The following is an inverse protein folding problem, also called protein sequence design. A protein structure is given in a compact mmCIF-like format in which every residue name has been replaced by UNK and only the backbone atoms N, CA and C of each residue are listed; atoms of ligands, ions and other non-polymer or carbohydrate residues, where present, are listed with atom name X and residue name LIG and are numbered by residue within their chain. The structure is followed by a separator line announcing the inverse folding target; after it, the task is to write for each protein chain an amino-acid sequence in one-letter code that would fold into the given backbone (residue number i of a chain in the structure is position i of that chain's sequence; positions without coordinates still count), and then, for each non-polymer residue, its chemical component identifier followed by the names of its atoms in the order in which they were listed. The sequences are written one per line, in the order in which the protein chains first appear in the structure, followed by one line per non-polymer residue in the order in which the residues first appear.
data_IF_698100149839
#
_entry.id   IF_698100149839
#
_cell.length_a   1.000
_cell.length_b   1.000
_cell.length_c   1.000
_cell.angle_alpha   90.00
_cell.angle_beta   90.00
_cell.angle_gamma   90.00
#
_symmetry.space_group_name_H-M   'P 1'
#
loop_
_entity.id
_entity.type
_entity.pdbx_description
1 polymer ?
#
# COMPACT_ATOMS: atom_id res chain seq x y z
N UNK A 1 13.77 -23.41 6.84
CA UNK A 1 12.74 -22.42 7.24
C UNK A 1 13.06 -21.05 7.15
N UNK A 2 13.11 -20.57 5.91
CA UNK A 2 13.12 -19.19 5.55
C UNK A 2 11.90 -18.36 5.93
N UNK A 3 11.57 -17.92 6.66
CA UNK A 3 10.16 -16.93 7.40
C UNK A 3 10.37 -15.62 6.24
N UNK A 4 9.34 -15.32 5.87
CA UNK A 4 8.99 -14.25 5.42
C UNK A 4 9.56 -12.93 6.00
N UNK A 5 9.58 -13.23 7.30
CA UNK A 5 9.82 -12.00 8.27
C UNK A 5 11.51 -11.43 7.70
N UNK A 6 12.39 -12.74 7.38
CA UNK A 6 13.46 -11.99 6.86
C UNK A 6 13.94 -11.60 6.22
N UNK A 7 13.23 -11.10 5.18
CA UNK A 7 13.15 -10.39 3.97
C UNK A 7 12.72 -8.73 4.16
N UNK A 8 12.27 -8.58 5.14
CA UNK A 8 11.37 -7.15 5.86
C UNK A 8 12.63 -6.56 5.69
N UNK A 9 12.44 -5.30 5.18
CA UNK A 9 13.50 -4.16 5.00
C UNK A 9 13.65 -3.30 6.42
N UNK A 10 14.91 -3.53 7.48
CA UNK A 10 15.11 -3.25 8.90
C UNK A 10 15.16 -1.76 8.87
N UNK A 11 15.10 -0.82 7.69
CA UNK A 11 15.01 0.74 7.80
C UNK A 11 13.54 1.01 7.79
N UNK A 12 12.95 0.62 6.15
CA UNK A 12 11.55 1.27 5.99
C UNK A 12 10.35 0.04 6.18
N UNK A 13 10.68 -1.04 6.59
CA UNK A 13 9.73 -2.25 6.96
C UNK A 13 9.18 -2.54 5.55
N UNK A 14 9.38 -2.28 4.31
CA UNK A 14 8.58 -2.70 3.08
C UNK A 14 9.48 -4.24 2.82
N UNK A 15 8.39 -4.86 2.01
CA UNK A 15 9.10 -6.35 1.36
C UNK A 15 9.12 -5.90 0.08
N UNK A 16 10.82 -6.59 -0.49
CA UNK A 16 11.25 -6.65 -1.48
C UNK A 16 10.61 -7.52 -2.34
N UNK A 17 9.97 -7.35 -3.89
CA UNK A 17 9.65 -7.98 -4.93
C UNK A 17 9.83 -9.18 -5.00
N UNK A 18 11.36 -9.50 -5.11
CA UNK A 18 12.06 -10.51 -5.31
C UNK A 18 12.97 -10.89 -4.19
N UNK A 19 13.06 -12.05 -3.80
CA UNK A 19 14.08 -12.07 -2.18
C UNK A 19 15.60 -12.93 -2.97
N UNK A 20 15.21 -12.97 -4.19
CA UNK A 20 16.87 -13.01 -4.71
C UNK A 20 17.09 -12.41 -6.07
N UNK A 21 18.56 -12.18 -6.25
CA UNK A 21 18.97 -11.25 -7.17
C UNK A 21 19.36 -9.68 -6.76
N UNK A 22 19.28 -9.87 -5.76
CA UNK A 22 19.81 -7.95 -5.26
C UNK A 22 18.44 -7.02 -5.75
N UNK A 23 17.58 -7.78 -5.92
CA UNK A 23 16.18 -6.33 -6.32
C UNK A 23 15.83 -5.23 -5.50
N UNK A 24 16.20 -4.35 -5.67
CA UNK A 24 15.68 -3.24 -4.62
C UNK A 24 14.29 -2.44 -5.05
N UNK A 25 13.34 -3.12 -5.60
CA UNK A 25 12.21 -2.59 -5.85
C UNK A 25 11.38 -3.36 -4.71
N UNK A 26 10.61 -2.72 -3.96
CA UNK A 26 9.46 -2.73 -3.49
C UNK A 26 8.13 -2.08 -3.95
N UNK A 27 7.13 -3.38 -3.83
CA UNK A 27 5.52 -2.83 -4.28
C UNK A 27 4.97 -2.84 -3.12
N UNK A 28 4.16 -1.87 -3.00
CA UNK A 28 3.43 -1.43 -1.73
C UNK A 28 2.29 -2.77 -2.02
N UNK A 29 1.64 -3.02 -2.99
CA UNK A 29 0.56 -4.02 -2.97
C UNK A 29 1.22 -5.35 -2.39
N UNK A 30 2.53 -5.46 -3.13
CA UNK A 30 3.52 -7.14 -2.41
C UNK A 30 3.67 -7.00 -0.78
N UNK A 31 3.65 -5.95 -0.22
CA UNK A 31 4.18 -5.69 1.11
C UNK A 31 2.99 -5.53 1.83
N UNK A 32 1.38 -4.76 1.60
CA UNK A 32 0.32 -4.85 2.14
C UNK A 32 -0.10 -6.63 2.47
N UNK A 33 0.07 -7.03 1.30
CA UNK A 33 -0.38 -8.54 1.11
C UNK A 33 0.66 -9.40 2.17
N UNK A 34 2.04 -8.87 2.42
CA UNK A 34 2.90 -9.38 3.51
C UNK A 34 2.56 -9.12 4.90
N UNK A 35 2.26 -7.81 4.62
CA UNK A 35 1.93 -7.18 6.30
C UNK A 35 0.27 -8.09 6.65
N UNK A 36 -0.31 -8.11 5.82
CA UNK A 36 -1.79 -8.81 6.20
C UNK A 36 -1.54 -10.10 6.41
N UNK A 37 -0.90 -10.96 5.77
CA UNK A 37 -0.73 -11.90 6.18
C UNK A 37 -0.01 -12.65 7.35
N UNK A 38 1.03 -11.63 8.05
CA UNK A 38 1.87 -11.67 9.05
C UNK A 38 0.59 -11.20 10.39
N UNK A 39 -0.06 -10.27 9.88
CA UNK A 39 -1.19 -9.95 10.85
C UNK A 39 -2.58 -10.95 10.98
N UNK A 40 -2.83 -11.19 10.17
CA UNK A 40 -3.59 -12.45 9.92
C UNK A 40 -3.41 -13.94 11.08
N UNK A 41 -1.87 -14.22 10.92
CA UNK A 41 -1.20 -15.09 11.55
C UNK A 41 -0.95 -14.79 13.30
N UNK A 42 -0.79 -13.87 13.30
CA UNK A 42 -0.69 -13.20 14.48
C UNK A 42 -2.32 -13.15 15.48
N UNK A 43 -3.29 -12.55 14.99
CA UNK A 43 -4.65 -12.98 15.35
C UNK A 43 -4.81 -14.37 15.58
N UNK A 44 -4.60 -15.46 14.62
CA UNK A 44 -4.70 -16.99 15.02
C UNK A 44 -3.67 -17.40 16.49
N UNK A 45 -2.52 -16.55 16.18
CA UNK A 45 -1.53 -16.97 17.62
C UNK A 45 -2.34 -16.71 18.92
N UNK A 46 -3.04 -15.21 19.18
CA UNK A 46 -3.60 -14.90 20.08
C UNK A 46 -4.70 -15.59 20.68
N UNK A 47 -5.02 -17.15 19.85
CA UNK A 47 -6.07 -18.08 20.01
C UNK A 47 -5.20 -18.90 21.25
N UNK A 48 -3.86 -19.28 20.68
CA UNK A 48 -3.22 -20.21 21.36
C UNK A 48 -2.46 -19.59 22.88
N UNK A 49 -2.47 -20.42 24.02
CA UNK A 49 -1.74 -19.82 25.37
C UNK A 49 -0.44 -19.83 25.56
N UNK A 50 0.27 -20.63 24.51
CA UNK A 50 1.59 -20.16 24.65
C UNK A 50 2.09 -19.91 22.78
N UNK A 51 2.19 -18.92 22.66
CA UNK A 51 3.00 -18.08 21.73
C UNK A 51 4.32 -18.60 21.27
N UNK A 52 4.81 -18.15 23.08
CA UNK A 52 6.49 -17.58 22.76
C UNK A 52 6.56 -16.20 22.30
N UNK A 53 5.77 -15.89 22.05
CA UNK A 53 6.34 -14.27 22.01
C UNK A 53 5.68 -14.08 20.38
N UNK A 54 5.13 -15.09 19.38
CA UNK A 54 5.31 -14.84 18.23
C UNK A 54 4.41 -14.24 17.99
N UNK A 55 3.16 -14.11 18.59
CA UNK A 55 2.11 -12.44 17.85
C UNK A 55 2.91 -11.69 18.22
N UNK A 56 3.39 -11.29 19.26
CA UNK A 56 4.19 -9.79 19.38
C UNK A 56 5.16 -9.48 17.96
N UNK A 57 6.20 -10.44 17.47
CA UNK A 57 6.72 -10.45 16.79
C UNK A 57 5.99 -10.29 15.10
N UNK A 58 5.07 -10.74 14.86
CA UNK A 58 4.41 -10.77 13.67
C UNK A 58 3.50 -9.20 13.51
N UNK A 59 3.09 -9.10 15.01
CA UNK A 59 2.17 -7.70 15.20
C UNK A 59 3.26 -6.43 14.74
N UNK A 60 4.59 -6.70 15.41
CA UNK A 60 5.45 -5.55 15.37
C UNK A 60 5.46 -5.72 13.85
N UNK A 61 5.68 -6.87 13.45
CA UNK A 61 6.59 -6.74 11.76
C UNK A 61 5.11 -6.32 10.53
N UNK A 62 3.89 -6.43 11.10
CA UNK A 62 3.06 -5.62 10.00
C UNK A 62 2.90 -4.27 10.62
N UNK A 63 2.96 -3.85 11.68
CA UNK A 63 2.98 -2.77 12.25
C UNK A 63 4.06 -1.55 11.14
N UNK A 64 5.41 -2.08 11.48
CA UNK A 64 6.52 -1.86 10.69
C UNK A 64 6.58 -1.58 9.32
N UNK A 65 5.67 -2.95 8.64
CA UNK A 65 5.14 -2.69 6.82
C UNK A 65 4.12 -1.39 7.09
N UNK A 66 3.65 -1.35 7.99
CA UNK A 66 2.14 -0.73 7.44
C UNK A 66 2.26 0.79 7.71
N UNK A 67 3.47 1.29 8.46
CA UNK A 67 4.79 2.54 8.41
C UNK A 67 5.02 3.18 7.65
N UNK A 68 6.03 1.96 6.90
CA UNK A 68 6.76 2.01 6.14
C UNK A 68 5.72 2.64 4.98
N UNK A 69 4.88 1.95 4.50
CA UNK A 69 4.22 2.01 3.42
C UNK A 69 3.43 4.18 3.17
N UNK A 70 2.96 4.12 4.71
CA UNK A 70 2.63 5.59 5.41
C UNK A 70 3.98 6.27 5.10
N UNK A 71 4.69 6.26 4.93
CA UNK A 71 6.15 7.10 5.02
C UNK A 71 6.10 6.82 3.31
N UNK A 72 6.19 6.32 2.64
CA UNK A 72 6.61 6.48 1.31
C UNK A 72 5.28 7.15 0.67
N UNK A 73 3.99 7.07 1.27
CA UNK A 73 2.88 8.05 1.13
C UNK A 73 3.15 9.51 1.19
N UNK A 74 3.38 9.59 2.43
CA UNK A 74 3.87 11.13 3.04
C UNK A 74 4.82 11.61 1.97
N UNK A 75 5.68 11.03 1.77
CA UNK A 75 6.98 11.59 0.57
C UNK A 75 6.69 12.34 -0.27
N UNK A 76 5.11 11.71 -0.83
CA UNK A 76 4.44 12.32 -1.81
C UNK A 76 3.25 13.44 -1.71
N UNK A 77 3.01 13.50 -0.48
CA UNK A 77 1.50 14.48 -0.42
C UNK A 77 1.95 15.77 -1.00
N UNK A 78 2.88 16.31 -1.92
CA UNK A 78 2.41 17.23 -2.59
C UNK A 78 2.26 17.17 -3.86
N UNK A 79 2.17 15.74 -4.19
CA UNK A 79 1.33 14.69 -5.44
C UNK A 79 -0.31 14.81 -5.33
N UNK A 80 -0.49 14.26 -4.10
CA UNK A 80 -2.08 14.10 -3.73
C UNK A 80 -2.48 15.05 -3.59
N UNK A 81 -1.85 16.77 -3.26
CA UNK A 81 -2.60 17.56 -2.97
C UNK A 81 -2.67 18.11 -4.54
N UNK A 82 -1.73 18.13 -5.45
CA UNK A 82 -1.87 18.56 -6.76
C UNK A 82 -2.97 17.49 -7.63
N UNK A 83 -2.64 16.23 -7.30
CA UNK A 83 -4.00 15.09 -7.54
C UNK A 83 -5.41 15.29 -7.07
N UNK A 84 -5.93 15.91 -6.45
CA UNK A 84 -7.19 16.33 -5.66
C UNK A 84 -7.41 17.51 -6.43
N UNK A 85 -6.41 18.79 -6.96
CA UNK A 85 -6.98 19.65 -7.78
C UNK A 85 -7.44 18.96 -9.28
N UNK A 86 -6.21 18.65 -9.81
CA UNK A 86 -6.50 17.86 -11.14
C UNK A 86 -6.10 16.47 -11.45
N UNK A 87 -6.79 15.47 -11.22
CA UNK A 87 -6.49 14.24 -11.21
C UNK A 87 -6.01 13.66 -12.93
N UNK A 88 -4.69 13.67 -12.38
CA UNK A 88 -3.95 13.78 -14.10
C UNK A 88 -3.36 12.01 -13.46
N UNK A 89 -3.21 11.17 -14.61
CA UNK A 89 -2.02 9.88 -14.45
C UNK A 89 -0.26 10.36 -13.69
N UNK A 90 -0.02 11.53 -14.58
CA UNK A 90 1.26 12.17 -14.12
C UNK A 90 1.36 12.58 -12.91
N UNK A 91 0.18 12.92 -12.44
CA UNK A 91 0.13 13.13 -10.38
C UNK A 91 -0.39 12.38 -9.71
N UNK A 92 -0.72 10.92 -9.95
CA UNK A 92 -0.74 10.01 -9.33
C UNK A 92 0.35 9.61 -8.13
N UNK A 93 0.05 8.79 -7.12
CA UNK A 93 0.73 8.66 -6.17
C UNK A 93 1.83 6.62 -7.01
N UNK A 94 2.77 7.03 -6.96
CA UNK A 94 3.61 6.06 -6.57
C UNK A 94 3.60 4.40 -5.91
N UNK A 95 3.33 3.61 -6.88
CA UNK A 95 3.28 2.36 -6.11
C UNK A 95 4.76 1.43 -6.06
N UNK A 96 5.53 1.65 -6.19
CA UNK A 96 7.01 1.17 -6.52
C UNK A 96 7.89 1.57 -5.90
N UNK A 97 8.63 1.51 -4.76
CA UNK A 97 9.84 2.28 -4.28
C UNK A 97 11.11 1.71 -3.89
N UNK A 98 12.21 2.20 -3.54
CA UNK A 98 13.49 1.33 -3.13
C UNK A 98 13.00 0.77 -1.57
N UNK A 99 13.11 -0.35 -1.49
CA UNK A 99 13.25 -1.36 -0.10
C UNK A 99 13.84 -0.76 1.01
N UNK A 100 14.97 0.05 0.77
CA UNK A 100 15.94 0.49 1.54
C UNK A 100 15.91 2.18 2.14
N UNK A 101 15.67 2.80 0.88
CA UNK A 101 15.17 4.30 1.07
C UNK A 101 13.78 4.57 1.26
N UNK A 102 12.82 4.30 0.36
CA UNK A 102 11.44 4.20 0.40
C UNK A 102 11.85 5.64 -0.68
N UNK A 103 12.12 5.89 -1.43
CA UNK A 103 12.60 6.38 -2.39
C UNK A 103 11.89 6.17 -3.79
N UNK A 104 10.61 7.23 -4.59
CA UNK A 104 10.20 6.68 -6.16
C UNK A 104 11.29 5.90 -6.97
N UNK A 105 11.59 4.73 -7.17
CA UNK A 105 12.44 3.85 -8.44
C UNK A 105 12.01 4.55 -10.04
N UNK A 106 10.56 4.25 -10.17
CA UNK A 106 10.04 4.30 -11.42
C UNK A 106 9.75 5.48 -11.67
N UNK A 107 9.74 5.97 -12.82
CA UNK A 107 8.62 7.07 -13.51
C UNK A 107 7.67 6.43 -14.05
N UNK A 108 6.91 7.91 -14.45
CA UNK A 108 5.70 7.77 -14.88
C UNK A 108 5.26 6.82 -16.53
N UNK A 109 6.64 7.06 -16.92
CA UNK A 109 6.43 6.50 -18.31
C UNK A 109 6.92 5.13 -18.34
N UNK A 110 7.53 4.62 -17.51
CA UNK A 110 8.02 3.41 -17.24
C UNK A 110 7.19 2.46 -16.82
N UNK A 111 6.10 3.07 -15.89
CA UNK A 111 5.04 2.22 -14.88
C UNK A 111 3.77 3.13 -14.76
N UNK A 112 2.82 2.61 -15.09
CA UNK A 112 1.27 2.80 -14.37
C UNK A 112 1.01 2.84 -13.04
N UNK A 113 1.37 3.91 -12.42
CA UNK A 113 1.67 4.14 -10.72
C UNK A 113 0.01 4.35 -10.57
N UNK A 114 -0.64 4.75 -11.11
CA UNK A 114 -2.21 4.78 -10.80
C UNK A 114 -2.84 3.42 -10.67
N UNK A 115 -2.69 3.19 -9.08
CA UNK A 115 -3.32 2.06 -8.25
C UNK A 115 -3.93 2.27 -7.25
N UNK A 116 -5.53 2.47 -7.42
CA UNK A 116 -6.65 3.21 -6.44
C UNK A 116 -6.51 2.25 -5.57
N UNK A 117 -6.51 1.10 -6.06
CA UNK A 117 -7.21 -0.60 -5.94
C UNK A 117 -5.84 -0.63 -4.66
N UNK A 118 -4.57 -0.12 -4.50
CA UNK A 118 -3.58 -0.48 -3.49
C UNK A 118 -4.03 0.97 -2.88
N UNK A 119 -4.27 1.97 -2.73
CA UNK A 119 -4.64 2.82 -1.96
C UNK A 119 -5.82 2.64 -1.10
N UNK A 120 -7.01 2.36 -1.66
CA UNK A 120 -8.31 1.34 -1.17
C UNK A 120 -7.73 0.52 0.04
N UNK A 121 -6.91 -0.65 -0.62
CA UNK A 121 -6.76 -1.81 0.00
C UNK A 121 -5.82 -1.48 1.17
N UNK A 122 -4.77 -0.40 1.16
CA UNK A 122 -3.80 0.28 2.35
C UNK A 122 -5.24 0.80 3.98
N UNK A 123 -5.63 1.48 3.22
CA UNK A 123 -6.87 2.60 4.17
C UNK A 123 -8.06 1.13 4.35
N UNK A 124 -8.30 -0.07 4.19
CA UNK A 124 -9.02 -1.13 4.68
C UNK A 124 -7.96 -1.81 5.53
N UNK A 125 -6.97 -1.99 5.50
CA UNK A 125 -6.13 -2.60 6.55
C UNK A 125 -5.71 -2.09 7.09
N UNK A 126 -5.34 -0.89 7.37
CA UNK A 126 -4.99 0.37 8.31
C UNK A 126 -6.18 0.20 8.74
N UNK A 127 -7.61 0.37 8.75
CA UNK A 127 -8.34 0.43 9.86
C UNK A 127 -8.99 -1.07 10.76
N UNK A 128 -8.82 -1.81 9.70
CA UNK A 128 -8.99 -3.30 10.45
C UNK A 128 -7.75 -4.01 11.44
N UNK A 129 -6.54 -3.48 11.05
CA UNK A 129 -5.42 -3.58 11.80
C UNK A 129 -5.70 -2.30 12.89
N UNK A 130 -5.72 -1.27 12.88
CA UNK A 130 -6.09 -0.80 14.27
C UNK A 130 -7.02 -1.17 15.34
N UNK A 131 -8.30 -1.02 14.28
CA UNK A 131 -9.71 -1.90 15.00
C UNK A 131 -9.30 -3.35 15.92
N UNK A 132 -7.85 -3.85 15.39
CA UNK A 132 -7.53 -4.87 16.25
C UNK A 132 -6.44 -4.87 17.09
N UNK A 133 -6.22 -3.49 18.17
CA UNK A 133 -5.42 -3.03 19.04
C UNK A 133 -4.00 -2.73 18.64
N UNK A 134 -4.01 -2.95 17.23
CA UNK A 134 -2.23 -2.17 16.54
C UNK A 134 -2.13 -0.65 16.26
N UNK A 135 -1.24 -0.44 17.21
CA UNK A 135 -0.95 1.45 16.87
C UNK A 135 -0.03 1.22 15.84
N UNK A 136 -0.70 2.05 14.71
CA UNK A 136 0.03 2.00 13.60
C UNK A 136 -0.12 3.56 13.32
N UNK A 137 -0.73 4.39 13.75
CA UNK A 137 -0.97 6.35 13.70
C UNK A 137 -0.65 6.67 14.70
N UNK A 138 0.71 7.80 15.04
CA UNK A 138 1.22 7.68 15.93
C UNK A 138 1.15 10.00 16.16
N UNK A 139 1.20 10.27 14.84
CA UNK A 139 0.46 11.95 15.01
C UNK A 139 -0.43 12.68 13.96
N UNK A 140 -0.54 13.88 14.64
CA UNK A 140 -1.79 14.49 13.41
C UNK A 140 -1.59 14.69 11.98
N UNK A 141 0.22 14.74 11.85
CA UNK A 141 0.14 15.22 10.34
C UNK A 141 -0.19 13.55 9.92
N UNK A 142 0.07 12.34 10.08
CA UNK A 142 0.19 11.02 9.69
C UNK A 142 -1.34 11.21 9.63
N UNK A 143 -2.67 11.93 10.77
CA UNK A 143 -4.14 11.61 10.72
C UNK A 143 -4.67 12.70 9.52
N UNK A 144 -4.00 13.75 9.40
CA UNK A 144 -4.30 14.76 8.32
C UNK A 144 -4.27 14.13 6.91
N UNK A 145 -2.87 13.31 6.87
CA UNK A 145 -2.75 13.03 5.60
C UNK A 145 -3.29 11.73 5.19
N UNK A 146 -4.00 10.74 5.87
CA UNK A 146 -4.92 9.77 5.80
C UNK A 146 -6.19 10.38 5.24
N UNK A 147 -6.46 11.60 5.80
CA UNK A 147 -7.87 12.24 5.76
C UNK A 147 -7.72 12.39 4.27
N UNK A 148 -6.63 13.22 3.73
CA UNK A 148 -6.07 13.78 2.57
C UNK A 148 -6.37 12.29 1.43
N UNK A 149 -5.56 10.79 1.63
CA UNK A 149 -5.85 9.77 1.00
C UNK A 149 -7.34 9.39 1.09
N UNK A 150 -8.64 9.22 1.55
CA UNK A 150 -9.89 9.11 1.74
C UNK A 150 -10.17 9.83 0.58
N UNK A 151 -9.77 11.29 0.95
CA UNK A 151 -10.80 12.37 -0.17
C UNK A 151 -10.45 11.94 -1.86
N UNK A 152 -9.35 11.37 -1.97
CA UNK A 152 -8.51 11.38 -3.18
C UNK A 152 -9.83 9.99 -3.69
N UNK A 153 -9.21 8.88 -3.03
CA UNK A 153 -10.06 7.50 -3.28
C UNK A 153 -11.66 8.14 -3.48
N UNK A 154 -12.24 8.70 -2.81
CA UNK A 154 -14.02 9.02 -2.64
C UNK A 154 -13.78 9.80 -4.11
N UNK A 155 -13.36 10.37 -4.84
CA UNK A 155 -13.26 11.45 -6.02
C UNK A 155 -12.99 10.56 -7.19
N UNK A 156 -12.02 9.31 -7.00
CA UNK A 156 -11.35 8.78 -8.24
C UNK A 156 -11.71 7.65 -8.56
N UNK A 157 -12.48 6.70 -8.23
CA UNK A 157 -13.63 5.79 -8.41
C UNK A 157 -14.37 6.21 -9.45
N UNK A 158 -14.52 7.23 -10.11
CA UNK A 158 -14.81 8.06 -11.99
C UNK A 158 -13.65 8.49 -12.49
N UNK A 159 -12.48 7.56 -11.97
CA UNK A 159 -11.50 7.87 -13.16
C UNK A 159 -10.38 6.32 -13.35
N UNK A 160 -10.64 6.09 -14.51
CA UNK A 160 -10.48 4.27 -14.77
C UNK A 160 -8.56 4.91 -14.69
N UNK A 161 -8.45 3.39 -14.08
CA UNK A 161 -6.84 2.84 -12.65
C UNK A 161 -6.38 1.58 -14.48
N UNK A 162 -5.44 1.67 -13.97
CA UNK A 162 -4.46 0.22 -14.75
C UNK A 162 -4.69 -1.09 -13.65
N UNK A 163 -6.21 -1.50 -12.85
CA UNK A 163 -5.82 -2.37 -12.02
C UNK A 163 -5.02 -3.06 -11.14
N UNK A 164 -5.42 -3.86 -10.75
CA UNK A 164 -4.73 -4.61 -9.44
C UNK A 164 -3.24 -5.51 -10.23
N UNK A 165 -3.92 -5.86 -11.40
CA UNK A 165 -2.88 -6.77 -12.46
C UNK A 165 -1.62 -5.84 -13.23
N UNK A 166 -1.82 -4.46 -13.24
CA UNK A 166 -0.83 -3.36 -13.83
C UNK A 166 -0.95 -3.36 -15.43
N UNK A 167 -1.61 -4.05 -15.85
CA UNK A 167 -2.04 -4.39 -16.91
C UNK A 167 -3.07 -3.39 -18.09
N UNK A 168 -3.78 -2.91 -17.66
CA UNK A 168 -4.82 -1.97 -17.82
C UNK A 168 -6.00 -3.25 -18.46
N UNK A 169 -6.72 -3.00 -19.57
CA UNK A 169 -7.96 -4.07 -19.88
C UNK A 169 -7.25 -5.40 -19.60
N UNK A 170 -8.42 -6.17 -19.74
CA UNK A 170 -8.28 -7.58 -19.71
C UNK A 170 -8.04 -7.87 -21.16
N UNK A 171 -7.35 -7.14 -22.33
CA UNK A 171 -7.22 -7.15 -23.89
C UNK A 171 -5.51 -6.89 -23.61
N UNK A 172 -5.03 -6.47 -22.76
CA UNK A 172 -3.53 -5.77 -22.34
C UNK A 172 -3.19 -4.77 -23.59
N UNK A 173 -3.81 -3.81 -23.37
CA UNK A 173 -3.53 -3.06 -24.26
C UNK A 173 -3.39 -1.56 -24.39
N UNK A 174 -2.49 -1.44 -22.43
CA UNK A 174 -2.29 -0.33 -22.21
C UNK A 174 -3.28 0.41 -21.88
N UNK A 175 -4.60 0.84 -21.78
CA UNK A 175 -5.72 1.61 -21.61
C UNK A 175 -6.15 1.49 -20.02
N UNK A 176 -6.21 2.25 -19.17
CA UNK A 176 -6.71 2.40 -17.82
C UNK A 176 -8.35 1.99 -17.97
N UNK A 177 -8.88 0.82 -17.25
CA UNK A 177 -10.05 0.48 -17.22
C UNK A 177 -10.88 1.66 -15.81
N UNK A 178 -11.96 1.89 -16.47
CA UNK A 178 -13.65 2.23 -15.38
C UNK A 178 -13.97 0.91 -15.07
N UNK A 179 -13.83 0.24 -13.46
CA UNK A 179 -15.28 -0.20 -13.58
C UNK A 179 -16.07 -0.16 -12.24
N UNK A 180 -16.69 0.95 -13.08
CA UNK A 180 -17.94 1.38 -12.55
C UNK A 180 -18.70 2.17 -13.58
N UNK A 181 -19.55 1.53 -14.44
CA UNK A 181 -20.60 2.62 -15.42
C UNK A 181 -21.93 2.16 -14.14
N UNK A 182 -22.51 3.40 -13.30
CA UNK A 182 -23.95 3.47 -13.02
C UNK A 182 -24.11 4.82 -13.55
N UNK A 183 -24.48 4.44 -14.99
CA UNK A 183 -25.49 5.17 -15.41
C UNK A 183 -26.74 5.91 -14.63
N UNK A 184 -26.43 7.11 -14.32
CA UNK A 184 -27.68 8.05 -13.95
C UNK A 184 -27.38 8.84 -14.90
N UNK A 185 -28.36 8.99 -15.90
CA UNK A 185 -29.15 9.93 -16.58
C UNK A 185 -30.29 10.27 -15.24
N UNK A 186 -29.95 11.74 -14.65
CA UNK A 186 -31.03 12.58 -14.80
C UNK A 186 -31.01 14.07 -15.22
#
# INVERSE_FOLDING_TARGET
KSTLLLYQSPTTGLFPTKTCGGDQKAKIQDSLYCAAGAWALALAYRRIDDDKGRTHELEHSAIKCMRGILYCYMRQADKVQQFKQDPRPTTCLHSVFNVHTGDELLSYEEYGHLQINAVSLYLLYLVEMISSGLQIIYNTDEVSFIQNLVFCVERVYRVPDFGVWERGSKYNNGSTELHSRISCTW
#
